data_IF_316046348942
#
_entry.id   IF_316046348942
#
_cell.length_a   1.000
_cell.length_b   1.000
_cell.length_c   1.000
_cell.angle_alpha   90.00
_cell.angle_beta   90.00
_cell.angle_gamma   90.00
#
_symmetry.space_group_name_H-M   'P 1'
#
loop_
_entity.id
_entity.type
_entity.pdbx_description
1 polymer ?
#
# COMPACT_ATOMS: atom_id res chain seq x y z
N UNK A 1 -15.50 -38.03 8.15
CA UNK A 1 -14.53 -37.12 8.60
C UNK A 1 -13.96 -35.65 8.96
N UNK A 2 -14.20 -34.78 9.77
CA UNK A 2 -15.04 -34.03 10.05
C UNK A 2 -13.29 -33.31 9.96
N UNK A 3 -13.68 -31.96 9.27
CA UNK A 3 -12.18 -31.11 9.36
C UNK A 3 -12.97 -29.44 8.89
N UNK A 4 -13.86 -29.42 10.30
CA UNK A 4 -14.19 -27.62 10.37
C UNK A 4 -12.89 -27.32 11.15
N UNK A 5 -11.72 -26.56 10.63
CA UNK A 5 -10.54 -26.36 11.43
C UNK A 5 -11.06 -24.61 11.45
N UNK A 6 -12.15 -24.37 12.74
CA UNK A 6 -11.93 -22.78 13.25
C UNK A 6 -10.77 -21.93 14.16
N UNK A 7 -9.95 -22.31 12.87
CA UNK A 7 -8.87 -21.57 13.36
C UNK A 7 -9.16 -19.97 12.81
N UNK A 8 -8.38 -18.78 13.31
CA UNK A 8 -8.34 -17.22 12.97
C UNK A 8 -8.12 -17.32 11.45
N UNK A 9 -8.05 -18.20 10.70
CA UNK A 9 -7.11 -18.21 9.19
C UNK A 9 -8.27 -19.07 8.44
N UNK A 10 -9.55 -19.20 8.87
CA UNK A 10 -10.82 -19.77 8.24
C UNK A 10 -11.89 -19.17 8.79
N UNK A 11 -11.75 -17.53 8.90
CA UNK A 11 -12.63 -16.94 8.80
C UNK A 11 -12.65 -15.69 7.90
N UNK A 12 -13.80 -14.82 8.02
CA UNK A 12 -14.06 -14.00 6.63
C UNK A 12 -12.46 -12.42 7.41
N UNK A 13 -12.28 -12.73 8.55
CA UNK A 13 -11.46 -11.69 9.41
C UNK A 13 -9.90 -12.14 9.56
N UNK A 14 -9.73 -13.48 8.41
CA UNK A 14 -8.25 -13.88 8.27
C UNK A 14 -7.32 -12.74 8.22
N UNK A 15 -6.20 -12.74 8.87
CA UNK A 15 -5.04 -11.46 8.05
C UNK A 15 -4.48 -11.78 7.29
N UNK A 16 -3.44 -11.13 6.49
CA UNK A 16 -2.37 -11.25 5.65
C UNK A 16 -1.50 -12.80 5.68
N UNK A 17 -1.21 -12.61 6.82
CA UNK A 17 -0.39 -13.91 7.23
C UNK A 17 -0.78 -15.19 7.35
N UNK A 18 -2.07 -15.54 6.91
CA UNK A 18 -3.24 -16.28 6.81
C UNK A 18 -2.87 -16.88 5.34
N UNK A 19 -2.33 -16.09 4.37
CA UNK A 19 -2.33 -17.00 3.01
C UNK A 19 -0.52 -17.09 2.76
N UNK A 20 -0.62 -17.57 1.36
CA UNK A 20 0.48 -18.78 0.93
C UNK A 20 0.72 -17.77 -0.46
N UNK A 21 1.39 -18.28 -1.03
CA UNK A 21 1.67 -17.81 -2.06
C UNK A 21 1.37 -18.38 -3.25
N UNK A 22 0.32 -18.06 -3.90
CA UNK A 22 -0.03 -19.30 -5.15
C UNK A 22 0.67 -18.86 -6.38
N UNK A 23 1.27 -17.97 -6.41
CA UNK A 23 2.09 -17.28 -8.17
C UNK A 23 3.48 -17.66 -7.75
N UNK A 24 4.17 -17.84 -8.74
CA UNK A 24 5.52 -17.87 -8.69
C UNK A 24 5.81 -16.08 -8.33
N UNK A 25 7.08 -16.41 -7.51
CA UNK A 25 7.87 -15.00 -7.32
C UNK A 25 7.76 -14.21 -8.43
N UNK A 26 8.05 -13.71 -9.59
CA UNK A 26 8.23 -13.52 -10.48
C UNK A 26 7.24 -12.48 -11.01
N UNK A 27 5.90 -13.14 -10.46
CA UNK A 27 4.55 -12.43 -10.96
C UNK A 27 4.58 -11.70 -10.02
N UNK A 28 4.83 -11.56 -8.82
CA UNK A 28 4.25 -10.90 -7.51
C UNK A 28 5.68 -9.60 -8.09
N UNK A 29 6.75 -10.10 -8.03
CA UNK A 29 7.39 -8.96 -9.00
C UNK A 29 7.03 -7.79 -10.04
N UNK A 30 6.74 -8.30 -11.22
CA UNK A 30 5.92 -7.94 -12.10
C UNK A 30 4.67 -7.22 -12.04
N UNK A 31 3.82 -7.91 -10.96
CA UNK A 31 2.54 -7.36 -10.62
C UNK A 31 3.19 -5.49 -9.84
N UNK A 32 4.15 -5.48 -9.02
CA UNK A 32 4.91 -4.59 -8.05
C UNK A 32 5.17 -3.00 -8.98
N UNK A 33 6.11 -3.62 -10.63
CA UNK A 33 7.02 -3.28 -11.44
C UNK A 33 6.14 -2.63 -12.28
N UNK A 34 4.34 -2.98 -12.61
CA UNK A 34 3.62 -2.04 -13.40
C UNK A 34 2.71 -1.54 -12.61
N UNK A 35 2.81 -1.73 -11.17
CA UNK A 35 2.10 -0.44 -10.45
C UNK A 35 3.18 0.65 -10.43
N UNK A 36 4.49 0.89 -10.50
CA UNK A 36 5.38 1.54 -10.63
C UNK A 36 5.13 2.23 -12.40
N UNK A 37 4.81 1.53 -12.99
CA UNK A 37 4.88 2.24 -14.60
C UNK A 37 3.30 2.99 -14.56
N UNK A 38 2.48 2.58 -13.82
CA UNK A 38 1.40 3.61 -13.93
C UNK A 38 1.64 4.84 -13.39
N UNK A 39 2.86 5.22 -12.45
CA UNK A 39 3.35 6.56 -11.98
C UNK A 39 4.61 7.28 -12.84
N UNK A 40 5.13 6.42 -13.87
CA UNK A 40 6.60 6.62 -14.93
C UNK A 40 6.07 7.15 -15.71
N UNK A 41 6.29 8.45 -16.32
CA UNK A 41 5.63 9.35 -17.16
C UNK A 41 6.60 8.58 -18.68
N UNK A 42 7.72 8.09 -18.44
CA UNK A 42 8.58 7.28 -19.47
C UNK A 42 7.78 6.03 -19.71
N UNK A 43 6.96 5.16 -18.71
CA UNK A 43 6.84 3.82 -18.81
C UNK A 43 5.66 3.87 -20.11
N UNK A 44 5.19 2.63 -20.49
CA UNK A 44 4.23 2.35 -21.49
C UNK A 44 2.86 2.55 -20.85
N UNK A 45 1.86 3.23 -21.22
CA UNK A 45 0.77 3.01 -20.49
C UNK A 45 -0.18 2.62 -20.26
N UNK A 46 0.22 1.33 -21.15
CA UNK A 46 -0.57 -0.21 -21.26
C UNK A 46 -0.17 -1.08 -20.10
N UNK A 47 1.22 -0.84 -19.77
CA UNK A 47 1.54 -1.42 -18.26
C UNK A 47 1.13 -1.01 -17.48
N UNK A 48 -0.04 -2.06 -17.03
CA UNK A 48 -0.83 -1.85 -15.35
C UNK A 48 -1.10 -2.67 -15.00
N UNK A 49 -0.88 -2.92 -13.35
CA UNK A 49 -1.10 -3.93 -12.41
C UNK A 49 -2.24 -4.63 -12.23
N UNK A 50 -2.56 -6.00 -12.16
CA UNK A 50 -4.16 -6.14 -11.34
C UNK A 50 -4.20 -6.21 -10.48
N UNK A 51 -5.34 -5.27 -10.45
CA UNK A 51 -6.21 -4.66 -8.80
C UNK A 51 -6.79 -5.40 -8.54
N UNK A 52 -7.51 -6.45 -7.50
CA UNK A 52 -8.64 -6.69 -6.94
C UNK A 52 -9.70 -5.61 -6.87
N UNK A 53 -11.35 -5.83 -7.28
CA UNK A 53 -12.09 -4.65 -7.13
C UNK A 53 -11.89 -3.76 -6.20
N UNK A 54 -12.00 -4.30 -4.84
CA UNK A 54 -11.50 -3.39 -3.05
C UNK A 54 -10.18 -3.15 -2.58
N UNK A 55 -9.63 -2.79 -3.97
CA UNK A 55 -7.98 -2.38 -3.48
C UNK A 55 -7.95 -1.77 -2.64
N UNK A 56 -7.18 -0.90 -1.69
CA UNK A 56 -6.80 -0.15 -0.97
C UNK A 56 -5.16 0.38 -1.30
N UNK A 57 -5.51 1.40 -1.41
CA UNK A 57 -4.06 2.44 -0.72
C UNK A 57 -3.40 3.07 -0.32
N UNK A 58 -2.81 2.98 0.49
CA UNK A 58 -2.52 3.56 2.10
C UNK A 58 -1.24 3.91 2.38
N UNK A 59 -1.04 5.30 2.27
CA UNK A 59 0.27 6.17 2.35
C UNK A 59 0.18 6.88 3.51
N UNK A 60 1.42 6.38 4.29
CA UNK A 60 1.37 6.87 5.85
C UNK A 60 2.38 8.47 5.72
N UNK A 61 2.10 9.41 6.77
CA UNK A 61 2.18 10.18 6.76
C UNK A 61 3.99 10.35 6.39
N UNK A 62 4.44 11.78 6.14
CA UNK A 62 3.62 12.65 5.76
C UNK A 62 3.10 13.21 4.55
N UNK A 63 2.51 11.98 3.91
CA UNK A 63 1.69 12.19 2.67
C UNK A 63 -0.07 11.39 2.97
N UNK A 64 -0.85 11.69 2.17
CA UNK A 64 -1.89 11.28 2.33
C UNK A 64 -2.08 9.64 2.82
N UNK A 65 -2.96 9.93 3.41
CA UNK A 65 -3.68 8.55 4.19
C UNK A 65 -4.89 7.81 3.37
N UNK A 66 -5.21 6.96 2.92
CA UNK A 66 -6.11 6.44 2.42
C UNK A 66 -6.35 7.20 0.61
N UNK A 67 -5.48 7.05 -0.45
CA UNK A 67 -5.20 8.01 -1.47
C UNK A 67 -6.09 6.95 -2.40
N UNK A 68 -6.79 5.66 -2.16
CA UNK A 68 -7.24 4.67 -3.13
C UNK A 68 -8.13 4.12 -2.29
N UNK A 69 -9.01 3.17 -2.83
CA UNK A 69 -10.09 2.74 -2.36
C UNK A 69 -11.16 2.58 -3.74
N UNK A 70 -11.07 0.87 -4.44
CA UNK A 70 -11.19 0.38 -5.35
C UNK A 70 -10.79 0.83 -6.71
N UNK A 71 -10.53 -0.67 -7.46
CA UNK A 71 -9.68 -0.61 -8.98
C UNK A 71 -9.70 0.74 -9.48
N UNK A 72 -10.83 0.90 -9.78
CA UNK A 72 -11.52 2.10 -10.84
C UNK A 72 -11.03 3.47 -10.77
N UNK A 73 -11.47 3.75 -9.29
CA UNK A 73 -10.33 4.90 -8.64
C UNK A 73 -9.42 5.21 -8.58
N UNK A 74 -8.70 4.05 -8.14
CA UNK A 74 -6.86 3.86 -8.03
C UNK A 74 -6.64 4.44 -9.80
N UNK A 75 -7.13 3.49 -10.78
CA UNK A 75 -6.55 3.45 -12.23
C UNK A 75 -6.93 5.42 -12.70
N UNK A 76 -7.79 6.10 -12.22
CA UNK A 76 -8.28 7.66 -12.29
C UNK A 76 -7.39 8.16 -11.75
N UNK A 77 -7.02 8.03 -10.54
CA UNK A 77 -6.20 9.04 -9.97
C UNK A 77 -4.67 9.04 -9.95
N UNK A 78 -4.63 8.19 -10.25
CA UNK A 78 -3.00 7.52 -10.80
C UNK A 78 -2.90 8.12 -12.32
N UNK A 79 -3.58 7.98 -13.24
CA UNK A 79 -3.34 8.86 -14.17
C UNK A 79 -3.89 10.33 -14.46
N UNK A 80 -4.18 11.09 -13.17
CA UNK A 80 -4.87 12.30 -13.07
C UNK A 80 -3.37 12.86 -11.89
N UNK A 81 -3.30 11.68 -10.98
CA UNK A 81 -1.36 12.13 -10.83
C UNK A 81 -0.28 12.53 -11.45
N UNK A 82 -0.37 11.49 -12.54
CA UNK A 82 0.78 11.84 -13.57
C UNK A 82 0.60 12.55 -14.13
N UNK A 83 -0.53 13.16 -14.86
CA UNK A 83 -0.69 14.74 -15.43
C UNK A 83 -0.30 15.79 -15.10
N UNK A 84 -0.70 15.59 -13.39
CA UNK A 84 -0.27 16.94 -12.86
C UNK A 84 0.84 17.28 -12.04
N UNK A 85 1.69 15.71 -11.94
CA UNK A 85 3.16 15.94 -11.25
C UNK A 85 3.40 14.96 -11.90
N UNK A 86 4.08 15.35 -13.01
CA UNK A 86 4.74 14.12 -13.79
C UNK A 86 5.87 13.87 -13.26
N UNK A 87 6.32 12.86 -13.09
CA UNK A 87 7.84 11.85 -13.02
C UNK A 87 8.33 11.16 -13.55
N UNK A 88 9.59 10.55 -13.49
CA UNK A 88 10.09 9.39 -13.82
C UNK A 88 10.52 8.27 -12.90
N UNK A 89 11.01 7.15 -12.85
CA UNK A 89 11.27 5.68 -12.09
C UNK A 89 12.28 5.35 -12.10
N UNK A 90 13.92 6.12 -12.14
CA UNK A 90 14.96 5.76 -12.32
C UNK A 90 15.45 3.94 -11.54
N UNK A 91 15.16 4.63 -10.03
CA UNK A 91 15.62 2.92 -9.35
C UNK A 91 14.54 2.60 -9.21
N UNK A 92 14.32 1.26 -9.02
CA UNK A 92 13.59 0.34 -9.13
C UNK A 92 14.00 -1.14 -8.36
N UNK A 93 14.06 -1.28 -6.69
CA UNK A 93 14.54 -2.32 -6.18
C UNK A 93 13.18 -3.40 -5.90
N UNK A 94 12.96 -3.99 -6.75
CA UNK A 94 11.35 -4.43 -5.78
C UNK A 94 12.24 -6.28 -5.85
N UNK A 95 11.42 -6.96 -4.28
CA UNK A 95 11.20 -8.34 -4.34
C UNK A 95 10.48 -8.83 -3.84
N UNK A 96 10.44 -10.36 -4.03
CA UNK A 96 9.38 -11.30 -3.70
C UNK A 96 9.56 -11.62 -2.09
N UNK A 97 8.41 -11.90 -1.43
CA UNK A 97 8.55 -13.02 -0.28
C UNK A 97 7.78 -14.10 -0.14
N UNK A 98 8.10 -14.88 0.65
CA UNK A 98 7.59 -16.29 1.09
C UNK A 98 6.51 -16.06 1.85
N UNK A 99 6.35 -15.07 2.51
CA UNK A 99 4.81 -14.63 3.78
C UNK A 99 4.49 -13.15 2.61
N UNK A 100 3.20 -13.01 3.55
CA UNK A 100 2.81 -11.20 2.88
C UNK A 100 3.10 -10.17 3.80
N UNK A 101 3.49 -9.11 2.72
CA UNK A 101 3.44 -9.13 1.81
C UNK A 101 4.23 -9.19 0.77
N UNK A 102 3.60 -10.00 -0.28
CA UNK A 102 4.60 -11.59 -1.39
C UNK A 102 5.10 -10.00 -2.09
N UNK A 103 5.15 -8.91 -2.42
CA UNK A 103 6.24 -8.51 -2.83
C UNK A 103 6.47 -6.75 -2.06
N UNK A 104 7.91 -6.39 -1.79
CA UNK A 104 7.90 -4.99 -1.99
C UNK A 104 9.10 -4.26 -2.42
N UNK A 105 8.64 -3.33 -2.61
CA UNK A 105 9.97 -2.46 -3.43
C UNK A 105 10.40 -1.07 -2.88
N UNK A 106 11.95 -0.94 -2.98
CA UNK A 106 12.43 0.07 -2.68
C UNK A 106 12.76 0.87 -3.89
N UNK A 107 12.04 2.41 -4.51
CA UNK A 107 12.34 2.80 -5.27
C UNK A 107 12.67 4.52 -5.28
N UNK A 108 13.09 5.29 -6.62
CA UNK A 108 13.19 6.53 -6.29
C UNK A 108 12.12 7.19 -7.59
N UNK A 109 11.53 8.17 -7.21
CA UNK A 109 10.76 9.15 -7.93
C UNK A 109 11.27 9.83 -7.94
N UNK A 110 11.63 10.35 -9.38
CA UNK A 110 12.73 11.82 -9.86
C UNK A 110 11.20 12.81 -10.05
N UNK A 111 10.49 13.57 -9.15
CA UNK A 111 10.32 15.11 -9.56
C UNK A 111 10.80 16.07 -9.70
N UNK A 112 10.10 17.51 -10.54
CA UNK A 112 10.82 18.66 -10.07
C UNK A 112 11.75 18.74 -8.99
N UNK A 113 10.77 18.84 -8.31
CA UNK A 113 11.15 19.31 -6.59
C UNK A 113 12.79 18.40 -6.34
N UNK A 114 13.07 17.19 -6.56
CA UNK A 114 13.93 15.93 -6.57
C UNK A 114 13.92 14.44 -6.54
N UNK A 115 14.68 14.05 -6.26
CA UNK A 115 14.09 12.59 -6.05
C UNK A 115 13.70 12.59 -4.70
N UNK A 116 12.89 11.17 -4.65
CA UNK A 116 11.80 10.85 -3.73
C UNK A 116 12.23 9.46 -3.36
N UNK A 117 12.74 9.08 -2.17
CA UNK A 117 13.12 7.83 -2.28
C UNK A 117 11.63 7.23 -1.68
N UNK A 118 11.00 6.09 -1.83
CA UNK A 118 9.94 5.34 -0.83
C UNK A 118 10.39 3.67 -0.64
N UNK A 119 9.42 3.26 -0.02
CA UNK A 119 9.28 1.71 0.01
C UNK A 119 7.51 1.54 -0.34
N UNK A 120 6.85 0.63 -0.81
CA UNK A 120 6.08 0.51 -1.26
C UNK A 120 5.50 -1.07 -1.01
N UNK A 121 4.73 -1.87 -0.49
CA UNK A 121 4.61 -3.04 -0.33
C UNK A 121 3.07 -3.75 -0.94
N UNK A 122 2.73 -4.64 -1.51
CA UNK A 122 2.00 -5.27 -2.02
C UNK A 122 1.12 -6.45 -1.35
N UNK A 123 0.10 -6.52 -1.30
CA UNK A 123 -0.32 -7.51 -0.60
C UNK A 123 -1.39 -8.32 -1.54
N UNK A 124 -1.49 -9.72 -1.22
CA UNK A 124 -1.95 -10.15 -2.82
C UNK A 124 -3.42 -11.10 -2.45
N UNK A 125 -3.94 -11.22 -3.63
CA UNK A 125 -5.05 -12.47 -3.10
C UNK A 125 -4.94 -13.62 -3.93
N UNK A 126 -5.51 -14.57 -3.76
CA UNK A 126 -5.10 -16.16 -4.60
C UNK A 126 -4.85 -16.45 -5.64
N UNK A 127 -5.81 -15.17 -6.42
CA UNK A 127 -5.63 -14.94 -8.12
C UNK A 127 -4.43 -14.09 -8.24
N UNK A 128 -3.64 -13.28 -7.49
CA UNK A 128 -2.57 -13.01 -7.82
C UNK A 128 -2.67 -11.04 -7.97
N UNK A 129 -3.91 -10.82 -7.69
CA UNK A 129 -4.35 -9.49 -7.69
C UNK A 129 -3.64 -9.04 -6.15
N UNK A 130 -3.54 -7.55 -6.49
CA UNK A 130 -2.93 -6.18 -5.76
C UNK A 130 -4.33 -6.02 -4.90
N UNK A 131 -4.29 -6.52 -3.39
CA UNK A 131 -5.42 -5.84 -2.43
C UNK A 131 -5.34 -4.52 -1.93
N UNK A 132 -3.92 -4.83 -0.96
CA UNK A 132 -3.43 -3.38 -0.24
C UNK A 132 -2.19 -3.19 -1.14
N UNK A 133 -2.03 -1.65 -1.00
CA UNK A 133 -0.72 -1.04 -1.33
C UNK A 133 -0.28 -0.48 0.33
N UNK A 134 0.78 -0.41 0.37
CA UNK A 134 1.47 0.46 1.78
C UNK A 134 2.56 1.45 1.59
N UNK A 135 2.43 2.24 1.49
CA UNK A 135 3.50 3.48 1.24
C UNK A 135 4.15 4.02 2.35
N UNK A 136 5.34 4.04 2.24
CA UNK A 136 6.14 4.96 3.99
C UNK A 136 7.62 5.68 3.25
N UNK A 137 7.75 7.03 3.24
CA UNK A 137 8.87 7.32 3.34
C UNK A 137 10.23 6.70 3.60
N UNK A 138 10.97 6.70 2.71
CA UNK A 138 12.77 5.99 2.90
C UNK A 138 13.31 6.82 4.31
N UNK A 139 12.76 7.86 5.00
CA UNK A 139 13.30 9.12 5.53
C UNK A 139 13.75 8.35 6.67
N UNK A 140 14.36 8.22 7.88
CA UNK A 140 14.99 7.68 8.98
C UNK A 140 13.31 7.19 10.13
N UNK A 141 12.71 8.60 10.07
CA UNK A 141 11.78 9.05 11.14
C UNK A 141 10.25 8.30 10.76
N UNK A 142 10.50 8.41 9.32
CA UNK A 142 8.94 7.59 8.81
C UNK A 142 8.72 6.05 8.56
N UNK A 143 10.00 5.30 9.11
CA UNK A 143 10.39 4.20 8.54
C UNK A 143 9.40 2.91 9.58
N UNK A 144 8.89 1.87 8.72
CA UNK A 144 8.42 0.90 10.01
C UNK A 144 8.96 -0.11 10.64
N UNK A 145 10.23 0.13 10.93
CA UNK A 145 11.54 -0.43 11.33
C UNK A 145 12.47 -0.01 12.14
N UNK A 146 12.89 -0.38 12.99
CA UNK A 146 13.94 0.23 14.08
C UNK A 146 15.50 0.64 13.44
N UNK A 147 16.03 -0.54 13.04
CA UNK A 147 17.17 -0.58 12.31
C UNK A 147 17.20 -0.59 10.90
N UNK A 148 16.67 -0.17 9.82
CA UNK A 148 16.52 -0.03 8.34
C UNK A 148 18.23 -0.61 7.67
N UNK A 149 18.80 -0.27 8.30
CA UNK A 149 20.38 -0.51 7.79
C UNK A 149 20.59 -2.35 8.11
N UNK A 150 20.36 -3.11 9.02
CA UNK A 150 20.70 -4.35 8.95
C UNK A 150 19.09 -4.81 8.76
N UNK A 151 18.26 -4.17 8.78
CA UNK A 151 17.06 -4.76 7.94
C UNK A 151 16.13 -4.00 7.51
N UNK A 152 16.77 -3.77 5.94
CA UNK A 152 16.66 -2.90 4.62
C UNK A 152 15.12 -3.16 4.27
N UNK A 153 14.66 -4.36 4.66
CA UNK A 153 13.20 -4.96 4.10
C UNK A 153 12.20 -4.93 4.89
N UNK A 154 12.45 -4.55 6.12
CA UNK A 154 11.36 -5.01 7.32
C UNK A 154 10.51 -5.92 7.43
N UNK A 155 11.82 -7.32 7.52
CA UNK A 155 11.40 -8.49 7.80
C UNK A 155 11.22 -9.25 9.33
N UNK A 156 11.67 -7.77 10.02
CA UNK A 156 11.83 -7.98 11.56
C UNK A 156 10.82 -8.55 12.12
N UNK A 157 10.16 -8.95 13.04
CA UNK A 157 8.92 -8.92 14.10
C UNK A 157 8.47 -7.63 14.47
N UNK A 158 9.63 -6.40 15.00
CA UNK A 158 9.36 -5.54 15.37
C UNK A 158 8.81 -4.47 14.47
N UNK A 159 8.49 -4.81 12.87
CA UNK A 159 8.29 -3.96 11.94
C UNK A 159 6.72 -3.89 11.99
N UNK A 160 6.43 -2.50 12.13
CA UNK A 160 4.80 -2.12 12.43
C UNK A 160 4.26 -1.39 11.00
N UNK A 161 3.88 -2.71 10.32
CA UNK A 161 3.11 -2.90 8.72
C UNK A 161 1.56 -2.68 9.32
N UNK A 162 0.86 -1.86 8.69
CA UNK A 162 -0.43 -2.38 8.42
C UNK A 162 -1.15 -3.32 7.98
N UNK A 163 -0.21 -3.41 6.70
CA UNK A 163 -0.96 -4.42 5.85
C UNK A 163 -1.04 -6.45 6.35
N UNK A 164 -0.37 -6.60 7.48
CA UNK A 164 -0.27 -7.04 8.37
C UNK A 164 -1.21 -7.65 9.77
N UNK A 165 -2.10 -6.24 9.78
CA UNK A 165 -2.85 -6.13 10.91
C UNK A 165 -4.21 -6.22 10.38
N UNK A 166 -4.54 -5.86 8.97
CA UNK A 166 -6.07 -5.42 8.46
C UNK A 166 -6.71 -6.82 8.44
N UNK A 167 -8.03 -7.28 9.06
CA UNK A 167 -8.63 -7.89 8.41
C UNK A 167 -9.63 -7.93 7.37
N UNK A 168 -9.80 -9.79 6.85
CA UNK A 168 -9.81 -9.78 5.89
C UNK A 168 -8.57 -10.36 4.25
N UNK A 169 -7.51 -9.19 4.64
CA UNK A 169 -6.67 -9.40 3.91
C UNK A 169 -5.87 -10.73 3.44
N UNK A 170 -6.12 -11.69 4.23
CA UNK A 170 -5.84 -13.31 4.48
C UNK A 170 -6.73 -14.09 3.96
N UNK A 171 -7.86 -13.53 3.16
CA UNK A 171 -8.84 -14.05 2.80
C UNK A 171 -8.23 -15.05 1.46
N UNK A 172 -9.11 -15.89 0.50
CA UNK A 172 -8.89 -15.87 -0.84
C UNK A 172 -9.20 -14.77 -1.87
N UNK A 173 -10.36 -13.94 -1.33
CA UNK A 173 -10.25 -12.76 -2.43
C UNK A 173 -9.73 -11.32 -1.97
N UNK A 174 -8.90 -11.76 -0.59
CA UNK A 174 -8.75 -10.59 0.01
C UNK A 174 -9.22 -8.82 0.40
N UNK A 175 -10.96 -9.44 0.30
CA UNK A 175 -11.42 -7.80 0.49
C UNK A 175 -11.63 -7.78 2.07
N UNK A 176 -11.73 -6.36 2.07
CA UNK A 176 -12.01 -5.76 3.18
C UNK A 176 -12.71 -5.28 3.63
N UNK A 177 -13.90 -5.63 4.98
CA UNK A 177 -15.20 -4.86 5.30
C UNK A 177 -14.74 -3.98 6.24
N UNK A 178 -14.79 -2.96 6.19
CA UNK A 178 -14.86 -1.97 7.50
C UNK A 178 -15.54 -2.18 8.00
N UNK A 179 -16.94 -2.68 8.03
CA UNK A 179 -18.07 -2.66 9.13
C UNK A 179 -18.44 -4.21 9.81
N UNK A 180 -17.09 -4.89 9.07
CA UNK A 180 -17.53 -6.54 9.58
C UNK A 180 -17.16 -6.39 10.89
N UNK A 181 -17.55 -7.63 11.94
CA UNK A 181 -17.27 -8.19 13.56
C UNK A 181 -15.45 -7.91 13.62
N UNK A 182 -14.96 -8.24 12.69
CA UNK A 182 -13.41 -8.80 12.71
C UNK A 182 -12.79 -7.63 12.57
N UNK A 183 -13.46 -6.43 11.97
CA UNK A 183 -12.59 -5.32 11.69
C UNK A 183 -12.93 -4.04 12.84
N UNK A 184 -14.05 -4.40 13.48
CA UNK A 184 -15.19 -3.15 14.32
C UNK A 184 -13.39 -3.93 15.79
N UNK A 185 -13.51 -5.13 15.95
CA UNK A 185 -13.11 -5.57 16.91
C UNK A 185 -11.32 -5.07 17.15
N UNK A 186 -10.35 -5.89 15.81
CA UNK A 186 -9.07 -4.99 15.56
C UNK A 186 -8.96 -3.48 15.58
N UNK A 187 -10.25 -3.00 15.24
CA UNK A 187 -10.11 -1.01 15.68
C UNK A 187 -10.31 -0.90 16.99
N UNK A 188 -10.87 -2.10 17.78
CA UNK A 188 -10.83 -1.17 19.38
C UNK A 188 -9.88 -1.06 20.23
N UNK A 189 -9.08 -2.24 19.58
CA UNK A 189 -7.32 -2.63 19.72
C UNK A 189 -6.46 -2.04 19.19
N UNK A 190 -6.66 -1.41 17.96
CA UNK A 190 -5.18 -0.69 17.18
C UNK A 190 -5.78 0.56 16.16
N UNK A 191 -5.14 2.20 16.63
CA UNK A 191 -5.69 2.97 16.38
C UNK A 191 -5.75 3.59 14.73
N UNK A 192 -4.29 2.46 14.15
CA UNK A 192 -4.37 2.42 12.46
C UNK A 192 -5.43 1.76 11.74
N UNK A 193 -5.70 0.61 12.45
CA UNK A 193 -6.85 -0.10 12.34
C UNK A 193 -8.22 0.75 12.11
N UNK A 194 -8.46 1.28 13.10
CA UNK A 194 -9.77 2.48 13.40
C UNK A 194 -9.44 3.38 12.59
N UNK A 195 -8.31 4.05 12.29
CA UNK A 195 -8.11 5.03 10.85
C UNK A 195 -8.41 4.38 9.90
N UNK A 196 -8.33 3.30 9.70
CA UNK A 196 -8.18 2.60 8.47
C UNK A 196 -9.99 2.80 8.13
N UNK A 197 -10.40 2.16 9.23
CA UNK A 197 -11.81 0.80 9.11
C UNK A 197 -12.98 2.48 8.54
N UNK A 198 -12.17 3.81 9.80
CA UNK A 198 -13.28 4.81 9.65
C UNK A 198 -13.48 5.91 8.39
N UNK A 199 -11.40 5.73 7.62
CA UNK A 199 -11.85 6.60 6.44
C UNK A 199 -12.27 5.96 5.42
N UNK A 200 -12.56 4.23 5.20
CA UNK A 200 -12.93 3.72 4.18
C UNK A 200 -14.56 4.16 4.21
N UNK A 201 -14.80 4.15 5.40
CA UNK A 201 -16.67 4.64 5.77
C UNK A 201 -17.06 5.91 4.94
N UNK A 202 -15.31 6.84 5.30
CA UNK A 202 -15.81 8.26 5.04
C UNK A 202 -15.18 8.43 3.60
N UNK A 203 -14.49 8.09 2.57
CA UNK A 203 -13.19 7.89 2.09
C UNK A 203 -13.32 9.40 1.44
N UNK A 204 -14.76 9.42 0.26
CA UNK A 204 -14.46 11.04 -0.11
C UNK A 204 -14.57 12.23 0.56
N UNK A 205 -14.84 12.15 2.00
CA UNK A 205 -14.67 13.16 2.81
C UNK A 205 -13.19 13.68 3.60
N UNK A 206 -12.79 12.57 3.83
CA UNK A 206 -11.67 12.67 4.67
C UNK A 206 -10.91 12.62 3.30
N UNK A 207 -10.34 12.16 2.17
CA UNK A 207 -9.64 12.06 1.22
C UNK A 207 -9.52 13.96 0.20
N UNK A 208 -11.13 14.39 0.63
CA UNK A 208 -10.94 15.66 0.08
C UNK A 208 -10.56 16.42 1.27
N UNK A 209 -10.70 16.31 2.37
CA UNK A 209 -9.72 17.37 3.67
C UNK A 209 -8.40 17.50 3.39
N UNK A 210 -7.94 16.19 3.51
CA UNK A 210 -6.49 15.98 2.83
C UNK A 210 -5.78 16.49 1.76
N UNK A 211 -6.68 16.18 0.34
CA UNK A 211 -6.41 16.87 -0.09
C UNK A 211 -5.91 18.59 -0.67
N UNK A 212 -7.07 18.78 0.15
CA UNK A 212 -7.16 20.82 0.39
C UNK A 212 -6.46 20.79 1.34
N UNK A 213 -6.16 20.00 2.45
CA UNK A 213 -4.63 20.95 3.27
C UNK A 213 -3.63 20.77 2.95
N UNK A 214 -3.08 19.35 1.67
CA UNK A 214 -2.06 19.84 1.36
C UNK A 214 -1.37 20.33 -0.29
N UNK A 215 -2.86 20.27 -1.23
CA UNK A 215 -2.64 20.64 -2.38
C UNK A 215 -2.79 22.42 -2.51
N UNK A 216 -2.83 23.29 -1.37
CA UNK A 216 -2.77 24.42 -1.57
C UNK A 216 -1.46 25.13 -1.90
N UNK A 217 -0.20 24.33 -1.76
CA UNK A 217 0.95 24.33 -2.32
C UNK A 217 1.90 24.44 -3.44
N UNK A 218 1.33 23.04 -4.26
CA UNK A 218 2.12 22.58 -5.19
C UNK A 218 3.24 21.55 -4.75
N UNK A 219 3.22 20.85 -5.78
CA UNK A 219 4.38 19.87 -5.07
C UNK A 219 5.51 19.50 -4.15
N UNK A 220 6.16 20.20 -4.38
CA UNK A 220 7.13 20.25 -2.97
C UNK A 220 6.07 20.52 -1.52
N UNK A 221 4.96 20.77 -1.42
CA UNK A 221 4.36 21.10 -0.69
C UNK A 221 3.73 19.36 -0.09
N UNK A 222 3.28 18.87 -0.99
CA UNK A 222 2.82 17.45 -1.01
C UNK A 222 4.08 16.32 -0.69
N UNK A 223 4.68 16.47 -1.65
CA UNK A 223 5.63 15.48 -1.41
C UNK A 223 7.23 15.91 -0.30
N UNK A 224 7.50 17.11 -0.30
CA UNK A 224 8.82 17.56 -0.26
C UNK A 224 8.98 17.03 1.31
N UNK A 225 8.35 17.24 2.18
CA UNK A 225 7.97 16.37 3.83
C UNK A 225 8.24 15.42 3.58
N UNK A 226 7.92 14.24 3.19
CA UNK A 226 8.34 13.00 2.79
C UNK A 226 9.81 12.35 1.93
N UNK A 227 9.96 13.06 1.14
CA UNK A 227 11.11 13.12 0.43
C UNK A 227 12.22 14.05 1.08
N UNK A 228 12.56 14.60 2.09
CA UNK A 228 13.35 15.43 2.56
C UNK A 228 14.05 16.41 1.70
N UNK A 229 12.92 17.08 0.96
CA UNK A 229 13.74 18.14 0.39
C UNK A 229 13.34 19.65 1.27
N UNK A 230 14.08 20.63 1.08
CA UNK A 230 13.87 21.95 1.60
C UNK A 230 12.85 22.64 1.33
N UNK A 231 12.05 23.26 2.60
CA UNK A 231 10.83 24.27 2.00
C UNK A 231 11.33 25.77 1.31
#
# INVERSE_FOLDING_TARGET
MSCGGSGPCASDGALAACSSPMQAPDHYVDQALRYFDSYDASADPTSRPTYAEGVIRWEWPPWLILTGYGRDLIVSVDSLVLAATPSTIPTRDCRAFTEQPFARCRVSFQYDGGPCAIYEEFTFNDLGEITFVEAWSDLPEYLPMDDPAADPWGEGPGVRRLSTRVPGLGTPLGVVDPLSEAMQAAAAEDADVAELASRMQTFWTSWLREFNAIGANGEAAIYGPGCGWAP
#
